data_IF_633303849460
#
_entry.id   IF_633303849460
#
_cell.length_a   1.000
_cell.length_b   1.000
_cell.length_c   1.000
_cell.angle_alpha   90.00
_cell.angle_beta   90.00
_cell.angle_gamma   90.00
#
_symmetry.space_group_name_H-M   'P 1'
#
loop_
_entity.id
_entity.type
_entity.pdbx_description
1 polymer ?
#
# COMPACT_ATOMS: atom_id res chain seq x y z
N UNK A 1 -16.45 -8.57 16.87
CA UNK A 1 -16.63 -9.92 17.43
C UNK A 1 -15.11 -9.30 17.94
N UNK A 2 -14.75 -9.60 19.18
CA UNK A 2 -13.10 -9.43 20.37
C UNK A 2 -12.32 -10.16 19.03
N UNK A 3 -11.15 -9.34 19.03
CA UNK A 3 -9.91 -9.89 18.54
C UNK A 3 -9.80 -11.02 18.95
N UNK A 4 -9.50 -10.77 20.06
CA UNK A 4 -8.62 -12.21 20.67
C UNK A 4 -7.55 -11.94 20.78
N UNK A 5 -6.86 -10.75 20.95
CA UNK A 5 -5.13 -10.44 20.19
C UNK A 5 -4.76 -10.00 21.83
N UNK A 6 -3.91 -10.90 21.97
CA UNK A 6 -3.09 -11.16 23.52
C UNK A 6 -1.46 -10.04 23.33
N UNK A 7 -1.02 -9.91 24.18
CA UNK A 7 0.50 -9.44 24.37
C UNK A 7 1.22 -8.87 25.54
N UNK A 8 2.35 -8.93 25.35
CA UNK A 8 2.69 -8.27 27.03
C UNK A 8 3.40 -7.00 26.65
N UNK A 9 3.24 -6.00 27.55
CA UNK A 9 3.98 -4.73 27.75
C UNK A 9 4.65 -4.24 29.17
N UNK A 10 5.41 -3.55 28.90
CA UNK A 10 5.78 -3.19 30.00
C UNK A 10 5.05 -2.15 30.50
N UNK A 11 4.95 -2.12 32.15
CA UNK A 11 4.12 -1.36 32.91
C UNK A 11 3.91 0.13 32.61
N UNK A 12 3.06 1.18 32.51
CA UNK A 12 2.80 2.68 32.03
C UNK A 12 2.46 2.67 29.98
N UNK A 13 2.42 1.45 29.49
CA UNK A 13 2.40 1.32 28.39
C UNK A 13 1.32 1.90 27.59
N UNK A 14 0.87 3.45 27.08
CA UNK A 14 0.21 3.62 26.62
C UNK A 14 -1.19 2.70 25.78
N UNK A 15 -2.24 2.58 26.03
CA UNK A 15 -3.08 1.28 25.65
C UNK A 15 -3.70 1.20 23.78
N UNK A 16 -3.54 2.67 23.27
CA UNK A 16 -3.19 2.71 21.61
C UNK A 16 -1.90 1.88 21.36
N UNK A 17 -0.96 2.22 22.00
CA UNK A 17 0.27 1.88 21.51
C UNK A 17 0.15 -0.14 21.48
N UNK A 18 -0.11 -0.16 22.63
CA UNK A 18 -0.45 -1.46 22.51
C UNK A 18 -1.34 -2.24 22.08
N UNK A 19 -2.56 -1.66 21.42
CA UNK A 19 -3.50 -2.09 20.74
C UNK A 19 -2.96 -2.47 18.70
N UNK A 20 -1.55 -1.36 18.71
CA UNK A 20 -1.56 -0.79 17.22
C UNK A 20 -0.39 -2.22 17.30
N UNK A 21 0.31 -2.45 18.25
CA UNK A 21 1.35 -3.28 18.29
C UNK A 21 1.09 -4.67 18.13
N UNK A 22 -0.25 -5.29 18.75
CA UNK A 22 -1.32 -6.26 18.30
C UNK A 22 -1.79 -6.28 16.57
N UNK A 23 -1.83 -5.68 16.41
CA UNK A 23 -2.50 -4.97 14.91
C UNK A 23 -4.22 -4.65 15.03
N UNK A 24 -4.38 -4.52 16.50
CA UNK A 24 -6.09 -3.80 16.53
C UNK A 24 -6.07 -2.46 16.33
N UNK A 25 -6.57 -2.41 15.22
CA UNK A 25 -7.01 -1.05 14.70
C UNK A 25 -8.07 -0.41 15.31
N UNK A 26 -7.42 0.77 16.47
CA UNK A 26 -8.28 1.96 16.87
C UNK A 26 -8.49 2.76 16.07
N UNK A 27 -9.49 3.62 15.74
CA UNK A 27 -9.51 4.60 15.11
C UNK A 27 -9.13 5.80 16.20
N UNK A 28 -7.85 6.81 15.46
CA UNK A 28 -7.22 7.67 16.40
C UNK A 28 -6.93 9.07 15.31
N UNK A 29 -7.86 9.35 14.67
CA UNK A 29 -7.43 10.52 13.65
C UNK A 29 -6.90 12.04 14.42
N UNK A 30 -6.65 11.90 15.35
CA UNK A 30 -5.91 12.90 16.22
C UNK A 30 -4.17 12.78 15.93
N UNK A 31 -4.04 11.48 15.81
CA UNK A 31 -2.69 10.93 16.27
C UNK A 31 -2.12 10.97 17.58
N UNK A 32 -3.44 10.69 18.91
CA UNK A 32 -2.85 10.13 19.56
C UNK A 32 -2.95 11.52 20.79
N UNK A 33 -3.55 12.78 20.58
CA UNK A 33 -3.59 14.18 21.34
C UNK A 33 -4.60 14.33 22.17
N UNK A 34 -5.19 12.80 21.83
CA UNK A 34 -6.57 13.08 22.81
C UNK A 34 -7.72 14.18 22.59
N UNK A 35 -7.79 14.71 21.26
CA UNK A 35 -8.72 15.91 21.23
C UNK A 35 -9.72 15.44 20.34
N UNK A 36 -9.61 13.79 19.52
CA UNK A 36 -10.55 13.76 18.64
C UNK A 36 -12.20 12.95 19.35
N UNK A 37 -11.84 11.89 20.58
CA UNK A 37 -12.42 11.07 21.43
C UNK A 37 -13.03 10.02 20.31
N UNK A 38 -12.22 9.52 19.45
CA UNK A 38 -12.84 8.36 18.61
C UNK A 38 -11.71 7.04 19.64
N UNK A 39 -10.84 7.11 20.20
CA UNK A 39 -10.03 6.09 20.43
C UNK A 39 -10.76 5.08 21.83
N UNK A 40 -12.03 5.75 22.34
CA UNK A 40 -12.62 4.96 23.17
C UNK A 40 -12.14 3.41 23.46
N UNK A 41 -11.88 3.33 24.45
CA UNK A 41 -11.61 1.52 25.08
C UNK A 41 -12.68 1.21 26.47
N UNK A 42 -13.05 0.71 26.80
CA UNK A 42 -13.45 0.16 28.47
C UNK A 42 -12.80 -0.56 28.83
N UNK A 43 -12.68 -1.00 30.08
CA UNK A 43 -11.74 -2.25 30.63
C UNK A 43 -13.19 -3.07 31.18
N UNK A 44 -12.61 -4.55 30.81
CA UNK A 44 -13.24 -5.78 31.28
C UNK A 44 -13.21 -6.25 32.21
N UNK A 45 -13.86 -5.95 33.55
CA UNK A 45 -13.52 -6.43 34.57
C UNK A 45 -14.53 -8.05 35.35
N UNK A 46 -12.97 -8.48 35.73
CA UNK A 46 -13.75 -10.05 35.71
C UNK A 46 -12.11 -11.01 35.59
N UNK A 47 -12.61 -12.38 36.40
CA UNK A 47 -11.68 -13.23 36.62
C UNK A 47 -11.76 -14.42 34.74
N UNK A 48 -10.55 -14.14 33.87
CA UNK A 48 -10.47 -14.85 33.36
C UNK A 48 -9.99 -16.17 33.03
N UNK A 49 -9.87 -17.09 33.70
CA UNK A 49 -9.25 -18.71 34.04
C UNK A 49 -8.95 -19.19 33.20
N UNK A 50 -9.02 -19.24 31.66
CA UNK A 50 -8.01 -19.73 30.87
C UNK A 50 -7.19 -19.44 30.65
N UNK A 51 -7.38 -17.56 30.69
CA UNK A 51 -6.18 -16.90 30.44
C UNK A 51 -5.08 -16.43 31.72
N UNK A 52 -5.72 -17.05 33.04
CA UNK A 52 -5.05 -16.58 33.36
C UNK A 52 -4.85 -15.13 34.42
N UNK A 53 -5.69 -14.19 33.96
CA UNK A 53 -6.13 -12.85 33.54
C UNK A 53 -7.43 -12.41 34.72
N UNK A 54 -6.93 -11.87 35.87
CA UNK A 54 -7.60 -11.05 36.94
C UNK A 54 -7.93 -9.67 36.16
N UNK A 55 -8.87 -8.66 35.59
CA UNK A 55 -8.97 -7.54 35.05
C UNK A 55 -9.87 -6.39 35.82
N UNK A 56 -9.44 -5.92 36.37
CA UNK A 56 -9.78 -4.68 37.10
C UNK A 56 -9.87 -2.99 36.36
N UNK A 57 -10.32 -2.19 36.80
CA UNK A 57 -10.68 -0.93 36.02
C UNK A 57 -9.26 -0.19 36.66
N UNK A 58 -8.68 -0.84 38.29
CA UNK A 58 -7.44 0.06 38.58
C UNK A 58 -6.27 -0.64 38.25
N UNK A 59 -6.38 -1.53 37.36
CA UNK A 59 -5.19 -2.20 36.46
C UNK A 59 -5.00 -0.92 35.22
N UNK A 60 -5.69 -0.02 35.38
CA UNK A 60 -5.03 0.73 34.14
C UNK A 60 -5.04 2.52 35.19
N UNK A 61 -4.09 3.12 34.11
CA UNK A 61 -4.01 4.53 34.87
C UNK A 61 -5.07 5.31 35.37
N UNK A 62 -5.53 6.00 36.50
CA UNK A 62 -6.11 7.14 36.67
C UNK A 62 -6.35 8.28 35.83
N UNK A 63 -8.02 8.69 35.42
CA UNK A 63 -8.16 9.54 34.60
C UNK A 63 -7.44 11.37 34.59
N UNK A 64 -7.21 10.72 33.38
CA UNK A 64 -5.85 11.69 33.35
C UNK A 64 -5.98 13.28 32.92
N UNK A 65 -5.44 14.52 33.20
CA UNK A 65 -5.91 15.80 33.12
C UNK A 65 -5.93 15.96 31.27
N UNK A 66 -5.54 15.24 30.36
CA UNK A 66 -6.30 15.72 29.00
C UNK A 66 -7.65 14.66 28.56
N UNK A 67 -7.82 13.64 29.28
CA UNK A 67 -9.10 13.35 29.64
C UNK A 67 -9.97 14.32 29.82
N UNK A 68 -9.53 15.17 30.95
CA UNK A 68 -10.94 15.94 31.95
C UNK A 68 -10.87 17.27 30.92
N UNK A 69 -9.58 17.90 30.16
CA UNK A 69 -9.79 18.50 29.34
C UNK A 69 -10.61 18.03 28.42
N UNK A 70 -10.44 16.77 27.89
CA UNK A 70 -11.86 16.55 26.88
C UNK A 70 -12.83 16.52 27.07
N UNK A 71 -13.30 15.84 28.13
CA UNK A 71 -15.01 16.02 29.32
C UNK A 71 -15.39 17.48 28.87
N UNK A 72 -14.55 18.40 29.44
CA UNK A 72 -14.60 20.30 29.70
C UNK A 72 -15.02 20.62 28.04
N UNK A 73 -14.11 20.13 27.10
CA UNK A 73 -15.02 20.54 25.76
C UNK A 73 -16.10 19.89 24.87
N UNK A 74 -15.95 18.54 25.06
CA UNK A 74 -17.26 17.83 24.20
C UNK A 74 -17.81 17.17 24.73
N UNK A 75 -17.90 17.26 25.98
CA UNK A 75 -19.08 16.54 26.80
C UNK A 75 -18.31 14.98 27.19
N UNK A 76 -19.16 14.37 28.45
CA UNK A 76 -18.76 13.39 29.20
C UNK A 76 -18.61 12.10 28.26
N UNK A 77 -17.34 11.16 28.47
CA UNK A 77 -17.90 9.95 27.84
C UNK A 77 -18.21 9.30 28.31
N UNK A 78 -19.35 8.20 27.45
CA UNK A 78 -19.80 7.26 28.12
C UNK A 78 -19.19 6.56 29.12
N UNK A 79 -20.43 5.42 29.49
CA UNK A 79 -19.91 4.75 31.21
C UNK A 79 -18.93 4.16 30.73
N UNK A 80 -18.08 3.86 31.67
CA UNK A 80 -16.55 2.99 32.13
C UNK A 80 -15.85 3.75 30.55
N UNK A 81 -16.17 4.36 29.51
CA UNK A 81 -15.21 5.04 28.88
C UNK A 81 -13.71 5.12 29.53
N UNK A 82 -12.83 4.64 28.23
CA UNK A 82 -11.52 5.25 28.18
C UNK A 82 -10.82 6.08 27.20
N UNK A 83 -10.43 7.10 27.05
CA UNK A 83 -9.15 7.59 26.26
C UNK A 83 -7.72 6.78 25.77
N UNK A 84 -7.82 5.54 25.26
CA UNK A 84 -6.62 4.35 24.92
C UNK A 84 -5.63 4.92 24.67
N UNK A 85 -5.50 6.50 23.97
CA UNK A 85 -4.41 7.04 23.96
C UNK A 85 -3.51 7.69 24.93
N UNK A 86 -4.34 8.20 26.59
CA UNK A 86 -3.80 8.56 27.21
C UNK A 86 -3.96 7.65 28.88
N UNK A 87 -4.65 6.52 28.11
CA UNK A 87 -4.86 5.41 29.20
C UNK A 87 -3.68 4.36 29.47
N UNK A 88 -2.62 4.26 30.59
CA UNK A 88 -1.71 3.11 30.11
C UNK A 88 -2.22 2.29 31.14
N UNK A 89 -1.07 1.13 30.80
CA UNK A 89 -1.61 -0.47 31.60
C UNK A 89 -0.78 -0.16 32.73
N UNK A 90 -1.20 -0.70 33.52
CA UNK A 90 -0.69 -0.84 35.37
C UNK A 90 -0.68 -2.15 35.48
N UNK A 91 -1.75 -3.02 34.89
CA UNK A 91 -1.28 -4.31 35.21
C UNK A 91 -1.86 -5.34 34.03
N UNK A 92 -2.62 -6.56 34.84
CA UNK A 92 -3.01 -7.23 33.92
C UNK A 92 -4.45 -6.67 33.28
N UNK A 93 -4.76 -6.40 32.40
CA UNK A 93 -6.12 -6.03 32.05
C UNK A 93 -7.12 -6.56 30.47
N UNK A 94 -7.53 -6.67 30.44
CA UNK A 94 -8.88 -7.03 29.53
C UNK A 94 -9.58 -5.83 29.09
N UNK A 95 -9.01 -5.42 27.65
CA UNK A 95 -9.87 -4.28 27.04
C UNK A 95 -10.70 -4.85 25.95
N UNK A 96 -12.04 -4.04 26.00
CA UNK A 96 -12.93 -4.13 24.67
C UNK A 96 -12.93 -2.58 24.30
N UNK A 97 -12.72 -3.20 22.68
CA UNK A 97 -12.62 -1.98 21.87
C UNK A 97 -13.95 -1.82 21.11
N UNK A 98 -14.86 -0.75 21.54
CA UNK A 98 -16.19 -1.05 20.70
C UNK A 98 -16.12 -0.66 19.65
N UNK A 99 -17.13 -0.90 18.62
CA UNK A 99 -17.42 -0.83 17.20
C UNK A 99 -17.43 0.09 16.81
N UNK A 100 -17.75 1.82 17.62
CA UNK A 100 -17.60 2.79 16.84
C UNK A 100 -16.05 3.39 16.93
N UNK A 101 -14.78 2.81 17.94
CA UNK A 101 -13.76 2.92 18.11
C UNK A 101 -12.95 2.00 17.21
N UNK A 102 -13.76 1.15 16.37
CA UNK A 102 -12.87 0.21 15.52
C UNK A 102 -12.92 0.96 13.85
N UNK A 103 -11.72 0.86 13.55
CA UNK A 103 -11.29 1.05 12.01
C UNK A 103 -12.31 0.46 11.10
N UNK A 104 -13.13 1.25 10.78
CA UNK A 104 -14.04 0.58 9.58
C UNK A 104 -13.22 0.62 8.67
N UNK A 105 -13.05 -0.77 7.96
CA UNK A 105 -12.52 -1.11 6.74
C UNK A 105 -13.58 -0.33 5.75
N UNK A 106 -13.57 1.14 5.30
CA UNK A 106 -14.74 1.30 4.09
C UNK A 106 -14.02 0.59 2.88
N UNK A 107 -14.78 0.06 1.95
CA UNK A 107 -14.39 -0.49 0.41
C UNK A 107 -15.01 0.62 -0.39
N UNK A 108 -13.20 1.49 -0.46
CA UNK A 108 -12.85 2.67 -1.33
C UNK A 108 -13.48 2.01 -2.27
N UNK A 109 -14.50 2.35 -2.95
CA UNK A 109 -15.06 2.42 -4.60
C UNK A 109 -14.60 4.07 -5.10
N UNK A 110 -13.22 4.06 -5.56
CA UNK A 110 -12.93 5.24 -6.71
C UNK A 110 -13.56 4.69 -7.99
N UNK A 111 -14.79 5.20 -8.57
CA UNK A 111 -14.73 4.64 -9.83
C UNK A 111 -13.91 5.74 -10.53
N UNK A 112 -13.69 4.94 -11.86
CA UNK A 112 -12.83 5.97 -12.01
C UNK A 112 -14.30 6.71 -13.51
N UNK A 113 -14.04 8.16 -13.66
CA UNK A 113 -14.32 9.28 -14.48
C UNK A 113 -13.86 8.79 -15.96
N UNK A 114 -14.84 8.33 -16.53
CA UNK A 114 -14.36 8.09 -18.31
C UNK A 114 -14.29 9.56 -18.72
N UNK A 115 -13.23 9.70 -18.96
CA UNK A 115 -12.63 10.66 -20.10
C UNK A 115 -12.09 10.43 -21.32
N UNK A 116 -12.59 10.93 -22.59
CA UNK A 116 -12.33 10.99 -23.58
C UNK A 116 -10.91 11.21 -23.78
N UNK A 117 -9.58 11.03 -23.48
CA UNK A 117 -8.45 10.89 -23.86
C UNK A 117 -7.68 10.30 -24.68
N UNK A 118 -7.03 11.21 -25.46
CA UNK A 118 -6.32 10.71 -26.64
C UNK A 118 -4.75 10.33 -26.31
N UNK A 119 -4.93 8.88 -26.92
CA UNK A 119 -3.73 8.21 -26.09
C UNK A 119 -2.74 8.28 -26.76
N UNK A 120 -1.48 8.53 -26.13
CA UNK A 120 -0.36 8.59 -26.63
C UNK A 120 0.53 7.69 -25.26
N UNK A 121 0.70 6.68 -24.99
CA UNK A 121 1.56 5.87 -24.15
C UNK A 121 3.19 5.74 -24.23
N UNK A 122 3.64 6.32 -23.17
CA UNK A 122 4.90 6.41 -22.91
C UNK A 122 5.77 5.60 -23.30
N UNK A 123 5.42 4.22 -23.43
CA UNK A 123 6.02 2.75 -23.76
C UNK A 123 5.46 2.00 -24.88
N UNK A 124 6.11 2.23 -25.81
CA UNK A 124 5.04 1.55 -26.97
C UNK A 124 6.03 -0.11 -27.14
N UNK A 125 5.44 -1.11 -27.59
CA UNK A 125 5.79 -2.20 -27.90
C UNK A 125 6.21 -2.28 -29.18
N UNK A 126 7.36 -2.95 -29.69
CA UNK A 126 7.76 -3.35 -31.02
C UNK A 126 8.27 -4.26 -31.21
N UNK A 127 7.91 -5.06 -32.01
CA UNK A 127 8.19 -6.80 -32.02
C UNK A 127 9.67 -6.95 -33.90
N UNK A 128 10.39 -7.84 -33.43
CA UNK A 128 11.53 -7.66 -34.46
C UNK A 128 12.24 -8.89 -34.04
N UNK A 129 12.85 -9.60 -35.30
CA UNK A 129 13.30 -10.99 -35.86
C UNK A 129 15.03 -10.26 -35.63
N UNK A 130 15.96 -10.57 -35.18
CA UNK A 130 17.07 -10.66 -35.60
C UNK A 130 17.98 -11.96 -35.70
N UNK A 131 18.58 -11.60 -36.98
CA UNK A 131 19.40 -12.98 -37.53
C UNK A 131 20.52 -13.29 -36.20
N UNK A 132 20.83 -14.76 -37.01
CA UNK A 132 22.26 -14.87 -36.26
C UNK A 132 23.51 -14.65 -36.68
N UNK A 133 24.49 -14.25 -35.57
CA UNK A 133 25.68 -13.92 -35.87
C UNK A 133 26.73 -14.53 -36.70
N UNK A 134 27.24 -14.42 -37.74
CA UNK A 134 27.70 -14.95 -38.97
C UNK A 134 29.20 -14.90 -38.86
N UNK A 135 30.03 -15.55 -39.01
CA UNK A 135 31.45 -15.50 -39.60
C UNK A 135 31.65 -14.19 -40.54
N UNK A 136 30.71 -13.80 -41.19
CA UNK A 136 30.65 -12.72 -42.49
C UNK A 136 30.13 -11.47 -41.44
N UNK A 137 29.26 -11.69 -40.72
CA UNK A 137 28.41 -10.93 -39.71
C UNK A 137 28.84 -10.70 -38.28
N UNK A 138 30.15 -10.37 -38.26
CA UNK A 138 30.74 -10.72 -36.65
C UNK A 138 29.45 -9.86 -35.05
N UNK A 139 28.77 -9.20 -35.97
CA UNK A 139 27.79 -8.17 -35.13
C UNK A 139 27.43 -9.17 -33.66
N UNK A 140 27.51 -8.37 -32.74
CA UNK A 140 26.43 -8.74 -31.10
C UNK A 140 25.47 -8.20 -31.55
N UNK A 141 24.96 -9.31 -31.05
CA UNK A 141 23.32 -9.64 -30.90
C UNK A 141 22.26 -8.22 -30.46
N UNK A 142 22.99 -7.58 -29.38
CA UNK A 142 22.52 -6.17 -28.86
C UNK A 142 22.47 -5.28 -30.35
N UNK A 143 23.63 -5.63 -31.21
CA UNK A 143 23.60 -4.60 -32.18
C UNK A 143 22.72 -4.86 -33.48
N UNK A 144 22.79 -5.59 -33.36
CA UNK A 144 21.14 -6.76 -34.41
C UNK A 144 20.28 -6.21 -34.30
N UNK A 145 19.78 -6.12 -32.67
CA UNK A 145 18.75 -5.66 -32.03
C UNK A 145 18.13 -3.96 -32.65
N UNK A 146 18.89 -3.30 -31.99
CA UNK A 146 19.33 -1.84 -32.52
C UNK A 146 18.58 -1.55 -33.68
N UNK A 147 20.19 -2.39 -34.43
CA UNK A 147 19.95 -2.27 -35.81
C UNK A 147 17.94 -2.54 -36.23
N UNK A 148 17.86 -3.64 -36.49
CA UNK A 148 16.84 -3.93 -36.89
C UNK A 148 15.09 -2.74 -36.12
N UNK A 149 15.09 -2.49 -34.63
CA UNK A 149 14.61 -1.53 -34.21
C UNK A 149 14.35 -0.06 -35.09
N UNK A 150 15.48 0.04 -35.65
CA UNK A 150 15.92 1.06 -36.06
C UNK A 150 15.32 1.29 -37.53
N UNK A 151 15.78 0.10 -38.43
CA UNK A 151 15.43 -0.41 -39.69
C UNK A 151 13.48 -0.50 -39.96
N UNK A 152 13.03 -1.45 -38.98
CA UNK A 152 11.47 -1.66 -38.93
C UNK A 152 10.72 -0.80 -38.82
N UNK A 153 11.27 -0.22 -37.58
CA UNK A 153 10.31 0.83 -36.91
C UNK A 153 10.70 2.66 -36.34
N UNK A 154 12.10 2.76 -36.92
CA UNK A 154 12.63 4.24 -37.22
C UNK A 154 13.10 4.71 -35.72
N UNK A 155 13.44 3.82 -34.76
CA UNK A 155 13.59 3.64 -33.49
C UNK A 155 15.15 4.20 -32.84
N UNK A 156 15.55 5.35 -32.77
CA UNK A 156 17.17 5.30 -32.78
C UNK A 156 17.68 5.60 -31.53
N UNK A 157 18.48 5.79 -31.47
CA UNK A 157 19.64 6.30 -30.31
C UNK A 157 19.28 5.50 -28.66
N UNK A 158 18.54 4.60 -28.77
CA UNK A 158 18.59 3.50 -27.92
C UNK A 158 19.88 3.17 -26.61
N UNK A 159 18.94 3.11 -25.61
CA UNK A 159 19.61 2.38 -24.42
C UNK A 159 18.84 1.59 -23.65
N UNK A 160 19.90 1.10 -23.12
CA UNK A 160 19.06 -0.12 -21.81
C UNK A 160 20.53 0.01 -20.70
N UNK A 161 19.35 -0.95 -19.74
CA UNK A 161 20.16 -1.36 -18.10
C UNK A 161 20.88 -2.87 -18.54
N UNK A 162 21.50 -2.93 -17.88
CA UNK A 162 22.47 -4.25 -17.73
C UNK A 162 21.56 -5.36 -17.67
N UNK A 163 20.24 -5.14 -17.05
CA UNK A 163 19.14 -6.13 -16.65
C UNK A 163 18.64 -6.65 -18.05
N UNK A 164 18.22 -5.45 -18.81
CA UNK A 164 18.03 -5.93 -20.04
C UNK A 164 18.49 -6.92 -21.38
N UNK A 165 19.72 -7.05 -20.87
CA UNK A 165 20.77 -7.97 -21.76
C UNK A 165 20.32 -9.57 -21.42
N UNK A 166 19.91 -9.83 -19.83
CA UNK A 166 19.90 -11.09 -19.66
C UNK A 166 18.23 -11.12 -20.51
N UNK A 167 17.15 -10.58 -20.45
CA UNK A 167 16.05 -10.74 -20.79
C UNK A 167 16.29 -10.85 -22.71
N UNK A 168 17.14 -10.19 -23.05
CA UNK A 168 17.35 -10.32 -24.82
C UNK A 168 18.02 -11.95 -24.70
N UNK A 169 19.23 -12.18 -23.66
CA UNK A 169 19.70 -13.81 -24.14
C UNK A 169 18.57 -14.53 -24.14
N UNK A 170 17.65 -14.54 -22.91
CA UNK A 170 16.45 -15.46 -23.08
C UNK A 170 15.53 -15.62 -24.07
N UNK A 171 15.55 -14.36 -24.95
CA UNK A 171 14.64 -14.06 -26.40
C UNK A 171 15.17 -14.86 -27.05
N UNK A 172 16.41 -14.89 -27.42
CA UNK A 172 16.99 -15.90 -28.25
C UNK A 172 16.99 -16.82 -27.93
N UNK A 173 16.25 -17.54 -27.16
CA UNK A 173 16.37 -18.90 -27.12
C UNK A 173 15.51 -19.89 -28.09
N UNK A 174 14.78 -18.66 -28.76
CA UNK A 174 13.47 -19.21 -29.74
C UNK A 174 13.99 -19.28 -31.09
N UNK A 175 13.40 -20.25 -31.60
CA UNK A 175 14.09 -20.61 -33.05
C UNK A 175 14.05 -19.67 -34.12
N UNK A 176 12.83 -18.78 -34.11
CA UNK A 176 12.46 -17.70 -34.49
C UNK A 176 13.30 -16.66 -34.42
N UNK A 177 14.15 -16.19 -32.82
CA UNK A 177 14.79 -15.10 -32.80
C UNK A 177 13.85 -14.43 -32.29
N UNK A 178 12.49 -14.20 -32.87
CA UNK A 178 11.86 -13.30 -32.56
C UNK A 178 11.69 -12.52 -31.18
N UNK A 179 11.50 -11.48 -30.68
CA UNK A 179 11.14 -10.63 -29.60
C UNK A 179 10.33 -9.67 -29.74
N UNK A 180 9.59 -9.02 -28.63
CA UNK A 180 8.87 -7.78 -28.54
C UNK A 180 9.65 -7.15 -27.67
N UNK A 181 10.26 -5.91 -28.10
CA UNK A 181 10.79 -5.17 -27.08
C UNK A 181 9.57 -3.68 -26.58
N UNK A 182 9.82 -3.41 -25.29
CA UNK A 182 8.99 -2.32 -24.87
C UNK A 182 10.30 -1.19 -24.39
N UNK A 183 10.26 0.34 -25.42
CA UNK A 183 10.58 1.44 -25.70
C UNK A 183 10.10 2.50 -25.31
N UNK A 184 10.63 2.61 -24.02
CA UNK A 184 10.28 4.03 -23.24
C UNK A 184 10.39 5.38 -23.89
N UNK A 185 9.22 6.46 -23.82
CA UNK A 185 10.21 7.44 -25.10
C UNK A 185 10.78 7.52 -25.70
N UNK A 186 10.84 6.71 -26.52
CA UNK A 186 11.48 5.74 -27.87
C UNK A 186 12.96 6.40 -27.49
N UNK A 187 13.11 5.93 -26.40
CA UNK A 187 15.04 6.26 -25.88
C UNK A 187 15.13 4.64 -25.18
N UNK A 188 14.24 4.41 -24.21
CA UNK A 188 14.99 3.64 -22.93
C UNK A 188 14.52 2.09 -23.22
N UNK A 189 15.25 1.05 -23.79
CA UNK A 189 14.72 -0.48 -23.97
C UNK A 189 14.17 -0.87 -22.26
N UNK A 190 12.91 -0.84 -22.11
CA UNK A 190 12.61 -1.12 -20.61
C UNK A 190 12.28 -2.78 -20.47
N UNK A 191 11.79 -3.45 -21.35
CA UNK A 191 11.86 -4.73 -21.07
C UNK A 191 11.71 -5.74 -22.21
N UNK A 192 12.05 -6.89 -22.73
CA UNK A 192 12.27 -7.64 -23.86
C UNK A 192 11.33 -8.75 -23.16
N UNK A 193 10.60 -9.46 -24.02
CA UNK A 193 9.53 -10.65 -24.29
C UNK A 193 10.40 -11.64 -25.35
N UNK A 194 10.50 -12.91 -24.83
CA UNK A 194 10.55 -13.88 -26.39
C UNK A 194 9.21 -14.18 -27.06
N UNK A 195 9.22 -13.77 -28.26
CA UNK A 195 8.05 -14.00 -29.52
C UNK A 195 7.22 -12.56 -29.31
N UNK A 196 5.70 -12.77 -29.83
CA UNK A 196 5.01 -11.45 -29.97
C UNK A 196 3.93 -11.54 -28.58
N UNK A 197 4.45 -10.06 -28.18
CA UNK A 197 3.57 -9.95 -26.98
C UNK A 197 2.43 -8.86 -27.06
N UNK A 198 1.56 -8.93 -27.30
CA UNK A 198 0.41 -7.51 -27.62
C UNK A 198 -0.30 -6.89 -26.37
N UNK A 199 0.00 -7.20 -25.25
CA UNK A 199 -0.44 -6.96 -24.46
C UNK A 199 0.00 -5.80 -23.21
N UNK A 200 0.47 -4.77 -23.57
CA UNK A 200 1.19 -3.73 -22.41
C UNK A 200 -0.12 -2.97 -21.43
N UNK A 201 0.51 -3.33 -20.37
CA UNK A 201 -0.33 -3.25 -19.12
C UNK A 201 0.54 -2.43 -18.00
N UNK A 202 -0.21 -0.91 -17.70
CA UNK A 202 0.33 -0.12 -16.53
C UNK A 202 -0.86 -0.75 -15.70
N UNK A 203 -0.17 -0.09 -14.30
CA UNK A 203 -0.76 0.20 -12.97
C UNK A 203 -0.18 1.76 -12.80
N UNK A 204 -1.69 2.12 -12.37
CA UNK A 204 -2.01 3.79 -12.40
C UNK A 204 -2.25 3.61 -10.90
N UNK A 205 -1.09 4.05 -10.00
CA UNK A 205 -1.35 3.90 -8.40
C UNK A 205 -1.43 5.82 -7.22
N UNK A 206 -2.35 5.59 -6.71
CA UNK A 206 -2.78 7.23 -6.62
C UNK A 206 -2.58 7.07 -4.77
N UNK A 207 -1.73 7.63 -4.15
CA UNK A 207 -1.48 7.73 -3.06
C UNK A 207 -2.36 8.85 -1.99
N UNK A 208 -3.10 8.54 -1.27
CA UNK A 208 -3.81 9.91 -0.97
C UNK A 208 -3.44 9.63 0.73
N UNK A 209 -3.52 10.69 1.38
CA UNK A 209 -3.41 10.70 3.07
C UNK A 209 -4.22 9.64 3.66
N UNK A 210 -5.34 9.44 3.15
CA UNK A 210 -6.60 8.48 3.66
C UNK A 210 -6.71 7.22 2.94
N UNK A 211 -6.57 7.34 1.45
CA UNK A 211 -6.93 6.11 0.70
C UNK A 211 -5.92 5.69 0.00
N UNK A 212 -5.45 4.34 -0.50
CA UNK A 212 -4.83 4.26 -1.66
C UNK A 212 -5.35 3.46 -2.30
N UNK A 213 -5.25 4.14 -4.03
CA UNK A 213 -6.34 3.11 -4.92
C UNK A 213 -4.94 3.13 -6.33
N UNK A 214 -5.50 1.68 -6.79
CA UNK A 214 -4.78 1.22 -7.73
C UNK A 214 -5.34 0.73 -9.10
N UNK A 215 -4.96 1.30 -10.18
CA UNK A 215 -6.51 0.77 -11.63
C UNK A 215 -5.11 -0.14 -12.43
N UNK A 216 -5.46 -1.27 -12.90
CA UNK A 216 -5.24 -2.15 -13.55
C UNK A 216 -5.43 -1.29 -15.00
N UNK A 217 -4.44 -0.96 -16.05
CA UNK A 217 -4.46 -0.32 -17.24
C UNK A 217 -4.11 -1.03 -18.53
N UNK A 218 -5.21 -1.26 -19.62
CA UNK A 218 -4.50 -1.20 -21.13
C UNK A 218 -4.25 -0.06 -21.66
N UNK A 219 -2.84 -0.33 -21.88
CA UNK A 219 -2.28 0.62 -22.69
C UNK A 219 -2.03 0.96 -23.96
N UNK A 220 -2.86 0.00 -24.59
CA UNK A 220 -2.75 -0.27 -26.33
C UNK A 220 -4.64 0.83 -25.95
N UNK A 221 -5.38 0.41 -25.35
CA UNK A 221 -6.50 1.08 -25.26
C UNK A 221 -7.35 2.02 -24.61
N UNK A 222 -6.34 2.41 -23.59
CA UNK A 222 -6.84 3.18 -21.77
C UNK A 222 -7.64 2.39 -21.29
N UNK A 223 -8.10 1.17 -21.58
CA UNK A 223 -9.44 0.31 -20.33
C UNK A 223 -8.53 0.19 -19.31
N UNK A 224 -9.46 0.69 -17.94
CA UNK A 224 -9.32 0.18 -17.15
C UNK A 224 -9.95 -1.20 -16.85
N UNK A 225 -9.08 -2.15 -16.78
CA UNK A 225 -9.11 -3.68 -16.95
C UNK A 225 -9.58 -4.04 -15.48
N UNK A 226 -9.03 -3.21 -14.54
CA UNK A 226 -9.12 -3.51 -12.87
C UNK A 226 -8.79 -2.61 -12.29
N UNK A 227 -9.78 -2.43 -10.56
CA UNK A 227 -9.49 -1.23 -9.78
C UNK A 227 -9.72 -2.18 -8.19
N UNK A 228 -9.28 -1.50 -7.43
CA UNK A 228 -9.04 -2.16 -6.22
C UNK A 228 -8.27 -0.72 -5.42
N UNK A 229 -8.95 -0.23 -4.42
CA UNK A 229 -8.64 0.50 -3.00
C UNK A 229 -8.71 0.02 -1.81
N UNK A 230 -7.50 0.89 -0.66
CA UNK A 230 -7.36 0.63 -0.05
C UNK A 230 -7.18 1.63 1.02
N UNK A 231 -7.86 1.55 2.66
CA UNK A 231 -7.80 2.53 3.35
C UNK A 231 -5.93 2.71 3.72
N UNK A 232 -5.03 3.85 3.25
CA UNK A 232 -4.05 3.95 3.92
C UNK A 232 -3.73 3.22 5.00
N UNK A 233 -2.73 2.32 5.72
CA UNK A 233 -2.36 2.14 6.53
C UNK A 233 -1.95 3.10 7.85
N UNK A 234 -1.06 4.10 7.30
CA UNK A 234 -0.81 5.79 8.26
C UNK A 234 -2.02 5.84 8.60
N UNK A 235 -3.24 5.59 8.55
CA UNK A 235 -4.25 6.81 9.07
C UNK A 235 -4.24 6.25 10.67
N UNK A 236 -3.99 5.42 10.74
CA UNK A 236 -3.68 4.84 12.67
C UNK A 236 -3.02 5.81 12.96
N UNK A 237 -2.43 6.71 12.75
CA UNK A 237 -1.07 7.72 13.26
C UNK A 237 -1.86 9.02 13.21
N UNK A 238 -2.68 9.22 12.18
CA UNK A 238 -3.24 10.39 11.93
C UNK A 238 -3.97 10.55 10.76
N UNK A 239 -5.31 11.40 11.01
CA UNK A 239 -6.29 11.70 9.23
C UNK A 239 -5.19 12.07 8.15
N UNK A 240 -5.22 13.15 8.90
CA UNK A 240 -4.27 13.78 7.85
C UNK A 240 -2.47 13.95 7.84
N UNK A 241 -1.48 14.71 7.05
CA UNK A 241 -0.61 14.83 7.32
C UNK A 241 -0.04 15.81 8.54
N UNK A 242 -0.66 16.15 8.55
CA UNK A 242 0.01 17.29 9.90
C UNK A 242 -0.20 16.66 11.11
N UNK A 243 -1.30 16.04 11.33
CA UNK A 243 -1.32 15.05 12.69
C UNK A 243 -0.77 13.99 12.80
N UNK A 244 0.08 13.37 11.04
CA UNK A 244 1.37 12.45 11.39
C UNK A 244 2.84 12.71 11.73
N UNK A 245 2.82 14.48 11.78
CA UNK A 245 4.57 14.66 11.81
C UNK A 245 4.30 15.50 12.95
N UNK A 246 3.33 15.62 13.30
CA UNK A 246 3.32 16.73 15.33
C UNK A 246 3.43 15.56 16.25
#
# INVERSE_FOLDING_TARGET
MPSGRRGFFPRGTPLLEAARSLGVDIDSVCGGRGLCGRCQISCVTGSFAKHQIESDVDHLSPFCATEVKFVERKGPLKEGRRLSCHTTLLDDAVIDVPAESQVHRQIVRKEMESRDIRLDPATRLYYVQIGEPTLEDPRGELQLLIEALENDWGVTHLTLAHSQLQQIQAALTREDRGMTVAVYQEREITAVWPGLFEQPRGIAIDVGSTTVAAHLCDLKTGEVLASAGVMNPQIRYGEDLMSRVS
#
